data_IF_820803356309
#
_entry.id   IF_820803356309
#
_cell.length_a   1.000
_cell.length_b   1.000
_cell.length_c   1.000
_cell.angle_alpha   90.00
_cell.angle_beta   90.00
_cell.angle_gamma   90.00
#
_symmetry.space_group_name_H-M   'P 1'
#
loop_
_entity.id
_entity.type
_entity.pdbx_description
1 polymer ?
#
# COMPACT_ATOMS: atom_id res chain seq x y z
N UNK A 1 -10.35 22.41 -48.54
CA UNK A 1 -10.86 23.90 -47.98
C UNK A 1 -9.79 24.41 -47.56
N UNK A 2 -9.41 25.52 -48.22
CA UNK A 2 -8.06 26.71 -47.08
C UNK A 2 -8.68 26.92 -45.98
N UNK A 3 -8.04 26.54 -44.43
CA UNK A 3 -8.86 27.22 -43.44
C UNK A 3 -7.90 28.55 -43.02
N UNK A 4 -9.20 29.55 -43.00
CA UNK A 4 -8.39 30.99 -42.79
C UNK A 4 -8.15 30.89 -40.73
N UNK A 5 -6.85 31.31 -40.71
CA UNK A 5 -6.61 31.86 -39.10
C UNK A 5 -7.69 32.85 -38.77
N UNK A 6 -7.98 32.55 -37.56
CA UNK A 6 -8.61 33.87 -36.95
C UNK A 6 -7.96 34.99 -36.19
N UNK A 7 -8.66 36.01 -36.24
CA UNK A 7 -7.89 36.99 -36.00
C UNK A 7 -7.94 37.54 -34.34
N UNK A 8 -6.92 37.81 -33.61
CA UNK A 8 -7.31 37.91 -32.12
C UNK A 8 -6.98 39.34 -31.85
N UNK A 9 -7.21 39.92 -32.45
CA UNK A 9 -7.36 41.73 -32.14
C UNK A 9 -8.16 42.26 -31.07
N UNK A 10 -9.67 41.32 -31.33
CA UNK A 10 -10.53 41.00 -30.33
C UNK A 10 -10.85 40.88 -28.92
N UNK A 11 -10.03 39.65 -28.50
CA UNK A 11 -9.74 38.94 -27.79
C UNK A 11 -9.93 39.80 -26.37
N UNK A 12 -10.66 39.35 -25.67
CA UNK A 12 -10.90 39.94 -24.04
C UNK A 12 -9.70 39.88 -23.82
N UNK A 13 -9.15 40.54 -22.89
CA UNK A 13 -8.16 40.43 -21.65
C UNK A 13 -9.07 40.93 -20.20
N UNK A 14 -8.20 40.62 -19.18
CA UNK A 14 -8.52 40.85 -17.85
C UNK A 14 -7.21 41.22 -17.24
N UNK A 15 -7.39 42.20 -16.26
CA UNK A 15 -5.88 42.84 -15.20
C UNK A 15 -5.78 41.54 -14.72
N UNK A 16 -4.71 41.17 -13.80
CA UNK A 16 -4.10 40.12 -13.51
C UNK A 16 -5.20 40.30 -11.72
N UNK A 17 -5.57 41.01 -11.09
CA UNK A 17 -6.20 41.88 -9.83
C UNK A 17 -7.50 41.43 -9.94
N UNK A 18 -8.32 41.04 -11.32
CA UNK A 18 -9.56 40.74 -11.18
C UNK A 18 -9.19 38.76 -11.45
N UNK A 19 -8.28 37.88 -11.81
CA UNK A 19 -8.16 36.91 -11.55
C UNK A 19 -8.49 36.40 -10.36
N UNK A 20 -9.11 35.02 -9.89
CA UNK A 20 -9.37 34.60 -9.05
C UNK A 20 -7.70 34.00 -8.89
N UNK A 21 -7.52 34.36 -7.42
CA UNK A 21 -5.71 33.24 -6.77
C UNK A 21 -6.63 32.23 -6.45
N UNK A 22 -4.92 31.56 -6.91
CA UNK A 22 -5.12 30.16 -6.27
C UNK A 22 -4.27 29.75 -5.09
N UNK A 23 -3.37 30.68 -4.84
CA UNK A 23 -2.41 30.06 -4.24
C UNK A 23 -1.79 31.49 -4.03
N UNK A 24 -1.46 31.74 -2.22
CA UNK A 24 -1.09 32.98 -1.93
C UNK A 24 0.55 32.70 -1.38
N UNK A 25 1.03 34.13 -1.45
CA UNK A 25 2.63 33.76 -0.94
C UNK A 25 3.27 32.75 0.07
N UNK A 26 2.22 32.46 1.39
CA UNK A 26 2.27 31.34 2.43
C UNK A 26 2.39 29.98 1.99
N UNK A 27 1.28 29.76 0.84
CA UNK A 27 1.52 28.25 0.13
C UNK A 27 2.89 28.01 -0.55
N UNK A 28 4.02 29.23 -0.97
CA UNK A 28 4.93 28.74 -1.25
C UNK A 28 6.12 28.38 -0.44
N UNK A 29 7.50 27.14 -0.66
CA UNK A 29 8.24 26.70 -0.45
C UNK A 29 9.27 27.42 -0.35
N UNK A 30 9.73 27.40 1.36
CA UNK A 30 11.07 28.18 1.69
C UNK A 30 11.99 27.42 1.29
N UNK A 31 13.33 28.17 1.38
CA UNK A 31 14.83 27.78 1.28
C UNK A 31 15.13 26.52 2.32
N UNK A 32 15.77 25.48 1.70
CA UNK A 32 16.33 24.65 2.49
C UNK A 32 17.36 25.35 3.70
N UNK A 33 17.03 24.90 4.91
CA UNK A 33 18.18 25.88 6.25
C UNK A 33 18.82 24.57 6.49
N UNK A 34 19.97 24.68 6.62
CA UNK A 34 20.84 23.43 6.95
C UNK A 34 20.50 23.82 8.48
N UNK A 35 21.15 22.38 9.82
CA UNK A 35 20.63 22.20 10.80
C UNK A 35 19.35 22.88 11.64
N UNK A 36 18.32 23.11 10.57
CA UNK A 36 17.05 22.82 11.01
C UNK A 36 16.08 21.39 11.36
N UNK A 37 15.35 21.16 11.92
CA UNK A 37 14.69 19.40 12.34
C UNK A 37 14.01 19.24 11.26
N UNK A 38 13.84 17.89 11.23
CA UNK A 38 12.59 16.80 9.75
C UNK A 38 11.22 17.96 9.97
N UNK A 39 10.83 18.80 11.42
CA UNK A 39 9.91 19.08 11.10
C UNK A 39 9.75 20.52 10.05
N UNK A 40 11.01 21.55 10.63
CA UNK A 40 11.55 22.75 9.78
C UNK A 40 12.16 22.51 8.16
N UNK A 41 12.11 21.28 7.62
CA UNK A 41 12.07 20.89 6.44
C UNK A 41 10.95 20.09 5.71
N UNK A 42 9.78 20.05 6.97
CA UNK A 42 8.40 19.96 6.05
C UNK A 42 7.39 21.50 6.06
N UNK A 43 7.86 21.88 6.91
CA UNK A 43 7.43 22.99 7.16
C UNK A 43 7.57 24.27 5.87
N UNK A 44 9.22 24.03 5.49
CA UNK A 44 9.67 24.73 4.29
C UNK A 44 9.20 24.24 3.11
N UNK A 45 8.55 22.92 3.15
CA UNK A 45 7.96 22.54 1.21
C UNK A 45 6.68 23.40 1.27
N UNK A 46 6.14 23.50 0.06
CA UNK A 46 4.97 24.47 -0.67
C UNK A 46 3.77 23.61 0.03
N UNK A 47 3.07 24.10 0.47
CA UNK A 47 1.33 24.11 0.63
C UNK A 47 0.37 23.75 -0.51
N UNK A 48 1.17 22.90 -1.45
CA UNK A 48 0.51 22.90 -2.36
C UNK A 48 0.72 21.49 -3.15
N UNK A 49 -0.20 20.95 -4.23
CA UNK A 49 0.13 20.08 -5.38
C UNK A 49 0.36 19.02 -3.94
N UNK A 50 0.98 17.75 -4.59
CA UNK A 50 1.16 16.27 -4.04
C UNK A 50 1.73 16.91 -2.10
N UNK A 51 3.00 18.07 -1.97
CA UNK A 51 3.09 18.13 -0.64
C UNK A 51 1.79 18.44 0.65
N UNK A 52 0.96 19.45 -0.09
CA UNK A 52 -0.24 19.24 0.21
C UNK A 52 -1.33 18.36 0.74
N UNK A 53 -1.15 17.21 -0.20
CA UNK A 53 -1.77 15.69 -0.04
C UNK A 53 -0.99 15.09 0.95
N UNK A 54 0.62 15.07 0.77
CA UNK A 54 0.72 13.94 2.07
C UNK A 54 0.68 14.58 3.29
N UNK A 55 1.11 16.12 3.15
CA UNK A 55 0.53 16.49 4.47
C UNK A 55 -0.89 16.46 5.06
N UNK A 56 -2.12 16.35 4.25
CA UNK A 56 -3.00 15.81 4.73
C UNK A 56 -3.33 14.30 5.36
N UNK A 57 -2.82 13.94 4.29
CA UNK A 57 -2.61 11.93 5.08
C UNK A 57 -2.09 12.22 5.93
N UNK A 58 -0.34 12.29 6.62
CA UNK A 58 0.01 12.41 7.39
C UNK A 58 -1.20 12.17 8.76
N UNK A 59 -1.70 13.71 8.55
CA UNK A 59 -2.96 13.95 9.29
C UNK A 59 -4.19 12.90 10.12
N UNK A 60 -4.74 12.63 8.31
CA UNK A 60 -5.54 11.55 8.75
C UNK A 60 -4.94 10.16 9.39
N UNK A 61 -3.70 10.10 9.47
CA UNK A 61 -3.24 8.51 9.70
C UNK A 61 -2.70 9.24 11.53
N UNK A 62 -2.37 9.77 11.72
CA UNK A 62 -2.49 10.30 12.93
C UNK A 62 -3.25 10.40 13.80
N UNK A 63 -4.81 11.32 12.87
CA UNK A 63 -5.91 11.42 13.87
C UNK A 63 -6.38 9.75 13.65
N UNK A 64 -6.63 8.81 12.72
CA UNK A 64 -6.77 7.93 12.87
C UNK A 64 -6.30 6.66 14.12
N UNK A 65 -4.81 7.16 13.98
CA UNK A 65 -4.23 6.27 15.41
C UNK A 65 -4.79 6.69 16.28
N UNK A 66 -4.59 7.96 16.87
CA UNK A 66 -5.11 8.21 17.88
C UNK A 66 -6.71 7.90 18.48
N UNK A 67 -7.55 7.69 17.28
CA UNK A 67 -8.79 7.91 17.72
C UNK A 67 -8.65 6.15 17.61
N UNK A 68 -8.08 4.94 17.39
CA UNK A 68 -8.03 3.83 17.51
C UNK A 68 -8.94 3.27 16.25
N UNK A 69 -8.83 3.87 14.95
CA UNK A 69 -9.35 3.83 13.70
C UNK A 69 -8.73 2.49 12.62
N UNK A 70 -9.25 2.31 11.81
CA UNK A 70 -8.23 1.07 11.15
C UNK A 70 -7.73 1.89 9.93
N UNK A 71 -6.02 1.43 10.17
CA UNK A 71 -5.27 1.91 9.09
C UNK A 71 -4.90 0.28 8.37
N UNK A 72 -5.28 0.81 6.97
CA UNK A 72 -4.98 -0.74 6.27
C UNK A 72 -4.31 -0.23 5.37
N UNK A 73 -2.80 -1.11 5.08
CA UNK A 73 -1.82 -0.99 4.19
C UNK A 73 -1.75 -1.84 3.45
N UNK A 74 -2.41 -1.88 2.35
CA UNK A 74 -2.31 -2.60 0.52
C UNK A 74 -0.49 -2.27 -0.19
N UNK A 75 -0.28 -3.42 -0.08
CA UNK A 75 1.30 -3.52 -1.25
C UNK A 75 1.25 -4.57 -2.01
N UNK A 76 1.60 -3.64 -3.49
CA UNK A 76 2.07 -5.12 -4.43
C UNK A 76 3.70 -5.16 -4.10
N UNK A 77 3.93 -5.84 -5.04
CA UNK A 77 5.20 -6.22 -4.97
C UNK A 77 6.55 -4.97 -4.87
N UNK A 78 6.64 -4.30 -5.56
CA UNK A 78 7.58 -3.22 -5.66
C UNK A 78 7.77 -2.26 -4.29
N UNK A 79 7.22 -2.38 -3.55
CA UNK A 79 7.13 -2.07 -1.94
C UNK A 79 8.52 -2.67 -1.57
N UNK A 80 8.61 -4.17 -1.38
CA UNK A 80 9.37 -4.95 -0.96
C UNK A 80 10.91 -5.04 -2.16
N UNK A 81 10.66 -5.16 -3.41
CA UNK A 81 11.79 -4.88 -4.74
C UNK A 81 12.38 -3.41 -4.08
N UNK A 82 12.06 -2.63 -3.62
CA UNK A 82 12.68 -1.39 -3.13
C UNK A 82 12.93 -1.49 -1.76
N UNK A 83 12.84 -2.05 -0.98
CA UNK A 83 13.87 -2.53 0.09
C UNK A 83 12.93 -2.02 1.01
N UNK A 84 11.89 -1.71 1.50
CA UNK A 84 11.02 -0.87 2.36
C UNK A 84 10.64 -1.78 3.35
N UNK A 85 10.74 -3.50 3.57
CA UNK A 85 10.08 -4.14 4.13
C UNK A 85 10.61 -4.18 5.42
N UNK A 86 11.48 -3.18 5.83
CA UNK A 86 11.99 -2.47 7.28
C UNK A 86 11.43 -1.67 7.89
N UNK A 87 10.74 -0.60 7.10
CA UNK A 87 9.90 0.07 7.56
C UNK A 87 8.78 -0.51 7.83
N UNK A 88 8.16 -1.33 6.32
CA UNK A 88 6.71 -1.63 7.48
C UNK A 88 7.20 -2.51 8.46
N UNK A 89 7.95 -3.26 8.83
CA UNK A 89 8.21 -3.83 9.84
C UNK A 89 8.15 -3.33 10.87
N UNK A 90 8.77 -1.83 11.56
CA UNK A 90 8.56 -0.50 12.12
C UNK A 90 7.30 -0.20 12.68
N UNK A 91 6.67 -0.30 11.74
CA UNK A 91 5.27 0.98 11.44
C UNK A 91 4.21 -0.31 12.04
N UNK A 92 4.51 -1.89 11.82
CA UNK A 92 4.07 -2.85 12.66
C UNK A 92 3.94 -2.87 13.90
N UNK A 93 5.65 -3.22 14.73
CA UNK A 93 6.15 -2.72 15.92
C UNK A 93 5.61 -2.05 16.62
N UNK A 94 5.41 -0.67 16.14
CA UNK A 94 4.72 0.72 16.52
C UNK A 94 2.94 1.02 16.83
N UNK A 95 2.39 -0.64 16.10
CA UNK A 95 1.12 -0.93 15.87
C UNK A 95 0.52 1.16 15.39
N UNK A 96 1.05 1.14 14.10
CA UNK A 96 0.75 2.42 13.63
C UNK A 96 -0.24 1.43 12.42
N UNK A 97 0.01 0.59 11.85
CA UNK A 97 -1.14 -0.36 10.78
C UNK A 97 -1.59 -1.24 11.18
N UNK A 98 -2.99 -1.16 11.62
CA UNK A 98 -3.77 -2.42 12.03
C UNK A 98 -4.44 -3.09 11.12
N UNK A 99 -3.83 -3.19 9.58
CA UNK A 99 -3.87 -4.53 8.92
C UNK A 99 -3.65 -4.46 7.33
N UNK A 100 -2.68 -5.34 6.81
CA UNK A 100 -2.04 -5.34 5.97
C UNK A 100 -2.61 -5.98 4.49
N UNK A 101 -2.22 -5.63 3.38
CA UNK A 101 -3.20 -6.62 2.58
C UNK A 101 -2.61 -6.53 1.24
N UNK A 102 -1.47 -7.83 0.94
CA UNK A 102 -0.52 -8.27 -0.10
C UNK A 102 -0.74 -8.33 -0.97
N UNK A 103 -0.75 -8.16 -2.17
CA UNK A 103 -0.70 -9.59 -3.43
C UNK A 103 0.64 -10.66 -2.96
N UNK A 104 0.32 -11.44 -3.96
CA UNK A 104 0.96 -12.39 -4.43
C UNK A 104 2.69 -12.49 -4.34
N UNK A 105 2.65 -11.31 -5.11
CA UNK A 105 3.92 -10.87 -5.83
C UNK A 105 4.95 -9.86 -4.15
N UNK A 106 4.59 -9.87 -3.74
CA UNK A 106 4.61 -9.03 -2.06
C UNK A 106 4.72 -9.98 -0.91
N UNK A 107 3.90 -11.32 -1.17
CA UNK A 107 4.55 -11.92 -0.44
C UNK A 107 5.97 -12.80 -0.71
N UNK A 108 5.67 -13.16 -1.72
CA UNK A 108 6.95 -13.98 -2.77
C UNK A 108 8.00 -13.43 -1.86
N UNK A 109 8.06 -12.08 -2.53
CA UNK A 109 9.39 -11.14 -2.45
C UNK A 109 9.79 -11.19 -0.67
N UNK A 110 8.69 -11.20 0.33
CA UNK A 110 8.96 -11.03 1.43
C UNK A 110 9.34 -12.21 1.96
N UNK A 111 9.06 -13.45 1.70
CA UNK A 111 9.86 -14.75 2.14
C UNK A 111 11.15 -14.83 1.49
N UNK A 112 11.74 -14.55 -0.06
CA UNK A 112 12.77 -14.21 -0.79
C UNK A 112 13.89 -13.30 0.37
N UNK A 113 13.11 -12.17 0.86
CA UNK A 113 13.75 -11.09 2.01
C UNK A 113 14.35 -11.83 3.36
N UNK A 114 13.26 -12.62 3.64
CA UNK A 114 13.26 -13.47 5.05
C UNK A 114 14.50 -14.85 4.48
N UNK A 115 14.79 -15.16 3.53
CA UNK A 115 15.30 -16.39 3.46
C UNK A 115 16.83 -16.13 2.92
N UNK A 116 16.91 -15.14 2.40
CA UNK A 116 18.09 -14.71 1.65
C UNK A 116 18.99 -13.11 2.14
N UNK A 117 17.72 -12.43 2.41
CA UNK A 117 18.27 -10.77 2.57
C UNK A 117 18.66 -9.73 1.98
N UNK A 118 18.07 -10.25 0.35
CA UNK A 118 18.13 -9.55 -0.70
C UNK A 118 17.10 -9.44 -1.16
N UNK A 119 16.65 -8.24 -1.64
CA UNK A 119 15.56 -8.29 -2.76
C UNK A 119 16.11 -8.99 -4.57
N UNK A 120 15.37 -10.03 -5.27
CA UNK A 120 15.01 -10.98 -6.00
C UNK A 120 14.27 -10.29 -6.88
N UNK A 121 14.58 -9.36 -8.10
CA UNK A 121 13.95 -9.21 -9.15
C UNK A 121 13.15 -10.45 -10.38
N UNK A 122 11.77 -10.24 -10.04
CA UNK A 122 11.00 -10.98 -10.64
C UNK A 122 11.37 -11.42 -12.34
N UNK A 123 12.13 -10.55 -13.33
CA UNK A 123 12.82 -10.52 -14.33
C UNK A 123 14.03 -10.87 -14.57
N UNK A 124 14.62 -12.11 -14.09
CA UNK A 124 15.89 -12.51 -14.05
C UNK A 124 15.82 -13.76 -14.53
N UNK A 125 15.45 -13.95 -15.98
CA UNK A 125 15.82 -14.82 -17.04
C UNK A 125 16.83 -16.16 -16.92
N UNK A 126 16.46 -17.05 -16.81
CA UNK A 126 18.11 -17.95 -16.37
C UNK A 126 18.88 -17.60 -17.26
N UNK A 127 20.21 -17.84 -17.50
CA UNK A 127 21.43 -17.14 -17.58
C UNK A 127 21.50 -17.55 -19.13
N UNK A 128 20.96 -18.85 -19.35
CA UNK A 128 20.89 -19.72 -20.70
C UNK A 128 19.69 -19.45 -21.26
N UNK A 129 18.68 -18.88 -21.20
CA UNK A 129 17.51 -17.81 -21.62
C UNK A 129 16.56 -19.21 -21.93
N UNK A 130 16.55 -20.47 -21.03
CA UNK A 130 15.29 -21.16 -21.09
C UNK A 130 14.04 -21.16 -20.23
N UNK A 131 13.74 -20.16 -19.80
CA UNK A 131 12.17 -19.51 -19.35
C UNK A 131 12.58 -19.02 -17.64
N UNK A 132 11.21 -18.88 -17.15
CA UNK A 132 11.00 -18.42 -15.75
C UNK A 132 12.03 -18.93 -14.92
N UNK A 133 12.16 -18.60 -14.02
CA UNK A 133 12.80 -19.27 -12.58
C UNK A 133 11.97 -19.05 -12.04
N UNK A 134 12.05 -20.59 -11.45
CA UNK A 134 10.51 -21.10 -10.19
C UNK A 134 11.91 -21.44 -9.08
N UNK A 135 11.95 -20.39 -8.17
CA UNK A 135 12.68 -20.74 -6.58
C UNK A 135 12.25 -21.84 -5.52
N UNK A 136 12.84 -22.99 -5.97
CA UNK A 136 12.38 -24.25 -5.01
C UNK A 136 12.27 -23.70 -3.46
N UNK A 137 13.03 -23.22 -2.74
CA UNK A 137 12.93 -23.33 -1.91
C UNK A 137 11.92 -22.40 -1.31
N UNK A 138 11.71 -20.95 -2.07
CA UNK A 138 10.74 -19.94 -2.20
C UNK A 138 9.34 -20.45 -2.13
N UNK A 139 9.22 -21.52 -3.52
CA UNK A 139 8.02 -22.23 -3.76
C UNK A 139 7.49 -23.18 -3.14
N UNK A 140 8.37 -23.71 -2.34
CA UNK A 140 8.25 -24.68 -1.25
C UNK A 140 8.21 -24.47 -0.33
N UNK A 141 8.57 -23.37 0.36
CA UNK A 141 8.33 -22.94 1.71
C UNK A 141 6.66 -22.69 1.84
N UNK A 142 6.80 -21.72 0.78
CA UNK A 142 4.93 -20.81 0.57
C UNK A 142 3.66 -21.92 0.60
N UNK A 143 3.77 -23.27 -0.96
CA UNK A 143 3.23 -23.71 -0.85
C UNK A 143 2.62 -24.86 0.08
N UNK A 144 3.78 -25.07 1.00
CA UNK A 144 4.02 -26.08 2.37
C UNK A 144 2.85 -25.36 3.13
N UNK A 145 3.39 -24.12 3.62
CA UNK A 145 2.15 -23.59 4.57
C UNK A 145 0.73 -23.15 3.97
N UNK A 146 0.58 -22.88 2.77
CA UNK A 146 -0.61 -22.51 2.00
C UNK A 146 -1.60 -24.35 2.11
N UNK A 147 -0.51 -25.42 1.95
CA UNK A 147 -1.46 -26.49 2.10
C UNK A 147 -1.28 -26.58 3.33
N UNK A 148 -0.77 -26.16 4.56
CA UNK A 148 -0.98 -26.55 6.14
C UNK A 148 -2.01 -25.79 6.57
N UNK A 149 -2.06 -24.92 6.22
CA UNK A 149 -3.10 -23.37 6.49
C UNK A 149 -4.79 -23.91 5.73
N UNK A 150 -4.71 -24.88 4.47
CA UNK A 150 -6.11 -25.26 4.33
C UNK A 150 -6.53 -26.21 5.33
N UNK A 151 -5.73 -26.92 6.06
CA UNK A 151 -6.35 -27.71 6.54
C UNK A 151 -6.51 -27.19 8.54
N UNK A 152 -5.78 -26.25 8.80
CA UNK A 152 -5.85 -25.22 9.61
C UNK A 152 -6.85 -24.37 9.88
N UNK A 153 -7.66 -23.95 8.73
CA UNK A 153 -8.51 -22.70 8.27
C UNK A 153 -8.16 -21.75 8.42
N UNK A 154 -6.70 -21.52 8.12
CA UNK A 154 -5.73 -20.10 8.16
C UNK A 154 -5.74 -19.50 6.41
N UNK A 155 -5.50 -18.05 6.72
CA UNK A 155 -5.54 -17.69 5.63
C UNK A 155 -3.54 -17.70 4.71
N UNK A 156 -3.66 -17.17 3.62
CA UNK A 156 -2.31 -17.55 2.94
C UNK A 156 -1.55 -16.58 4.26
N UNK A 157 -1.37 -15.53 4.13
CA UNK A 157 -0.62 -14.38 4.99
C UNK A 157 -0.24 -14.81 6.50
N UNK A 158 -1.31 -15.37 7.02
CA UNK A 158 -0.96 -15.98 8.51
C UNK A 158 -0.93 -16.88 8.11
N UNK A 159 -0.23 -18.44 7.12
CA UNK A 159 0.39 -19.55 7.17
C UNK A 159 1.43 -19.26 6.81
N UNK A 160 1.68 -18.37 5.93
CA UNK A 160 3.11 -18.12 5.42
C UNK A 160 4.01 -17.37 6.39
N UNK A 161 3.33 -16.30 7.36
CA UNK A 161 3.73 -15.66 8.49
C UNK A 161 4.53 -16.66 9.93
N UNK A 162 2.96 -17.43 9.74
CA UNK A 162 3.97 -19.03 11.12
C UNK A 162 4.52 -19.92 10.52
N UNK A 163 4.62 -20.33 9.31
CA UNK A 163 5.55 -20.86 8.71
C UNK A 163 7.15 -20.11 8.93
N UNK A 164 7.48 -18.93 8.57
CA UNK A 164 8.46 -18.15 8.79
C UNK A 164 9.09 -18.19 10.14
N UNK A 165 8.06 -18.02 10.79
CA UNK A 165 8.38 -18.19 12.57
C UNK A 165 8.92 -19.48 12.64
N UNK A 166 8.02 -20.36 12.72
CA UNK A 166 8.66 -21.60 13.07
C UNK A 166 9.85 -22.26 11.83
N UNK A 167 10.26 -21.53 10.69
CA UNK A 167 11.35 -22.25 10.17
C UNK A 167 12.80 -20.68 10.66
N UNK A 168 12.26 -20.25 11.41
CA UNK A 168 13.90 -19.04 12.04
C UNK A 168 14.51 -19.18 10.56
N UNK A 169 14.38 -18.32 9.37
CA UNK A 169 15.41 -17.97 8.56
C UNK A 169 16.64 -16.61 9.28
N UNK A 170 17.75 -16.55 8.53
CA UNK A 170 18.25 -16.12 9.16
C UNK A 170 18.62 -14.36 9.00
N UNK A 171 16.94 -14.04 7.92
CA UNK A 171 17.03 -12.10 8.07
C UNK A 171 15.11 -12.32 8.15
N UNK A 172 14.66 -13.60 9.32
CA UNK A 172 13.39 -13.09 9.51
C UNK A 172 12.80 -11.52 10.12
N UNK A 173 13.87 -11.27 10.64
CA UNK A 173 13.95 -9.78 11.16
C UNK A 173 13.14 -8.52 10.32
N UNK A 174 13.60 -9.24 9.02
CA UNK A 174 12.84 -8.63 7.62
C UNK A 174 11.53 -9.03 7.22
N UNK A 175 10.94 -9.60 7.49
CA UNK A 175 9.55 -10.34 7.36
C UNK A 175 8.53 -9.81 7.66
N UNK A 176 8.10 -9.10 6.85
CA UNK A 176 6.28 -8.15 7.06
C UNK A 176 5.58 -8.86 7.48
N UNK A 177 5.39 -10.50 6.65
CA UNK A 177 4.39 -10.63 7.35
C UNK A 177 4.56 -12.19 8.70
N UNK A 178 5.90 -12.30 8.70
CA UNK A 178 6.34 -12.75 10.13
C UNK A 178 6.37 -12.15 11.25
N UNK A 179 6.51 -10.90 11.14
CA UNK A 179 6.39 -9.34 11.88
C UNK A 179 4.50 -8.96 12.62
N UNK A 180 4.03 -9.54 11.14
CA UNK A 180 2.36 -9.16 11.05
C UNK A 180 2.22 -10.56 11.77
N UNK A 181 2.28 -11.48 11.78
CA UNK A 181 1.69 -13.14 12.84
C UNK A 181 2.31 -12.71 14.35
N UNK A 182 3.53 -12.13 14.40
CA UNK A 182 3.67 -12.02 16.06
C UNK A 182 3.66 -10.92 17.03
N UNK A 183 2.95 -9.56 16.12
CA UNK A 183 2.31 -8.94 16.44
C UNK A 183 0.90 -8.75 16.20
N UNK A 184 0.33 -10.09 16.11
CA UNK A 184 -0.86 -10.53 15.55
C UNK A 184 -2.01 -8.84 14.74
N UNK A 185 -1.40 -8.67 13.86
CA UNK A 185 -1.87 -7.89 12.96
C UNK A 185 -2.25 -8.61 11.76
N UNK A 186 -3.87 -8.46 11.73
CA UNK A 186 -4.56 -8.73 10.72
C UNK A 186 -4.10 -9.17 8.93
N UNK A 187 -3.69 -9.54 8.36
CA UNK A 187 -2.70 -9.60 7.40
C UNK A 187 -3.92 -11.12 6.18
N UNK A 188 -3.92 -10.52 5.02
CA UNK A 188 -4.25 -11.00 3.64
C UNK A 188 -3.60 -11.20 2.98
N UNK A 189 -3.13 -12.14 2.04
CA UNK A 189 -2.62 -12.36 0.50
C UNK A 189 -3.36 -12.37 -0.64
N UNK A 190 -3.29 -12.03 -1.44
CA UNK A 190 -4.12 -12.10 -3.09
C UNK A 190 -3.32 -12.48 -3.87
N UNK A 191 -3.33 -13.89 -3.98
CA UNK A 191 -2.60 -14.04 -5.18
C UNK A 191 -3.03 -14.19 -6.34
N UNK A 192 -2.70 -14.24 -8.10
CA UNK A 192 -2.72 -13.70 -8.94
C UNK A 192 -2.59 -15.16 -9.45
N UNK A 193 -3.89 -16.37 -9.97
CA UNK A 193 -3.49 -17.68 -10.56
C UNK A 193 -2.92 -17.52 -11.66
N UNK A 194 -1.83 -18.27 -11.99
CA UNK A 194 -1.11 -18.49 -13.34
C UNK A 194 -0.09 -17.14 -13.30
N UNK A 195 0.26 -16.33 -12.93
CA UNK A 195 0.80 -14.82 -12.21
C UNK A 195 2.53 -15.08 -11.49
N UNK A 196 1.66 -15.43 -9.98
CA UNK A 196 3.04 -15.24 -8.88
C UNK A 196 3.39 -17.14 -9.37
N UNK A 197 4.65 -16.96 -9.48
CA UNK A 197 5.42 -18.21 -9.62
C UNK A 197 5.68 -19.20 -8.52
N UNK A 198 5.21 -18.79 -7.35
CA UNK A 198 4.86 -20.12 -6.85
C UNK A 198 3.73 -21.25 -6.89
N UNK A 199 2.66 -20.33 -7.73
CA UNK A 199 1.45 -21.34 -8.19
C UNK A 199 2.16 -22.45 -9.41
N UNK A 200 3.37 -21.84 -9.81
CA UNK A 200 3.99 -22.55 -11.16
C UNK A 200 5.02 -24.25 -10.39
N UNK A 201 4.84 -23.54 -9.08
CA UNK A 201 5.62 -24.79 -7.83
C UNK A 201 5.35 -26.13 -8.13
N UNK A 202 5.61 -27.36 -8.37
CA UNK A 202 5.18 -28.78 -8.17
C UNK A 202 4.46 -29.07 -6.96
N UNK A 203 4.86 -28.58 -5.72
CA UNK A 203 4.12 -28.23 -4.53
C UNK A 203 2.79 -27.38 -4.72
N UNK A 204 2.60 -26.77 -5.49
CA UNK A 204 1.05 -25.82 -5.32
C UNK A 204 -0.03 -26.98 -5.58
N UNK A 205 -1.04 -26.27 -4.79
CA UNK A 205 -2.30 -27.55 -4.77
C UNK A 205 -3.39 -26.45 -5.02
N UNK A 206 -4.02 -26.88 -5.79
CA UNK A 206 -5.09 -25.66 -6.13
C UNK A 206 -6.61 -25.31 -5.71
N UNK A 207 -6.89 -26.93 -4.62
CA UNK A 207 -7.68 -26.81 -3.78
C UNK A 207 -7.32 -26.38 -2.25
N UNK A 208 -5.87 -26.10 -1.74
CA UNK A 208 -5.64 -25.40 -0.55
C UNK A 208 -5.65 -23.98 -1.23
N UNK A 209 -4.94 -23.33 -2.59
CA UNK A 209 -5.02 -21.98 -3.30
C UNK A 209 -6.09 -21.46 -2.87
N UNK A 210 -7.49 -22.34 -3.24
CA UNK A 210 -9.01 -21.69 -3.08
C UNK A 210 -9.35 -21.49 -2.10
N UNK A 211 -9.02 -22.43 -1.41
CA UNK A 211 -9.65 -22.23 -0.16
C UNK A 211 -9.28 -21.55 0.82
N UNK A 212 -7.85 -21.14 1.26
CA UNK A 212 -7.16 -20.50 1.66
C UNK A 212 -7.48 -18.91 0.99
N UNK A 213 -7.62 -18.77 -0.40
CA UNK A 213 -7.54 -17.14 -1.04
C UNK A 213 -8.83 -17.01 -0.77
N UNK A 214 -9.87 -17.81 -0.67
CA UNK A 214 -11.80 -17.67 -0.42
C UNK A 214 -11.65 -17.42 0.77
N UNK A 215 -10.92 -17.64 1.77
CA UNK A 215 -10.85 -17.17 3.47
C UNK A 215 -10.45 -15.99 3.36
N UNK A 216 -8.89 -15.31 2.95
CA UNK A 216 -8.64 -14.58 2.99
C UNK A 216 -9.09 -13.37 2.22
N UNK A 217 -10.09 -13.61 0.95
CA UNK A 217 -11.27 -12.64 0.45
C UNK A 217 -12.48 -12.11 2.16
N UNK A 218 -12.89 -13.11 2.72
CA UNK A 218 -13.25 -12.87 3.49
C UNK A 218 -12.86 -12.23 4.64
N UNK A 219 -11.71 -12.31 5.36
CA UNK A 219 -10.82 -11.57 6.30
C UNK A 219 -11.01 -10.36 5.80
N UNK A 220 -10.38 -10.03 4.29
CA UNK A 220 -10.76 -8.68 3.73
C UNK A 220 -12.17 -7.73 4.20
N UNK A 221 -13.16 -8.83 3.44
CA UNK A 221 -14.34 -7.93 3.99
C UNK A 221 -14.72 -7.41 5.54
N UNK A 222 -14.42 -8.32 6.50
CA UNK A 222 -14.19 -7.94 7.28
C UNK A 222 -13.26 -6.86 8.09
N UNK A 223 -12.25 -6.81 7.77
CA UNK A 223 -11.41 -6.11 7.77
C UNK A 223 -12.00 -4.58 7.22
N UNK A 224 -13.14 -4.00 6.41
CA UNK A 224 -13.40 -3.40 5.63
C UNK A 224 -14.88 -3.24 6.39
N UNK A 225 -15.40 -3.88 6.77
CA UNK A 225 -16.47 -3.77 7.77
C UNK A 225 -16.27 -2.94 9.10
N UNK A 226 -14.97 -2.38 9.71
CA UNK A 226 -14.78 -1.86 10.36
C UNK A 226 -13.54 -0.82 10.29
N UNK A 227 -13.81 -0.56 9.00
CA UNK A 227 -12.81 0.40 8.78
C UNK A 227 -13.45 2.03 8.18
N UNK A 228 -14.60 2.30 8.50
CA UNK A 228 -15.05 3.66 8.56
C UNK A 228 -14.18 4.55 9.36
N UNK A 229 -14.23 5.67 9.41
CA UNK A 229 -13.40 7.10 9.99
C UNK A 229 -11.93 6.78 9.70
N UNK A 230 -11.49 5.24 8.97
CA UNK A 230 -10.02 4.30 8.97
C UNK A 230 -9.08 5.25 7.79
N UNK A 231 -7.98 4.75 7.17
CA UNK A 231 -7.48 5.01 6.48
C UNK A 231 -7.01 3.81 5.67
N UNK A 232 -7.36 3.82 4.28
CA UNK A 232 -6.59 2.86 3.36
C UNK A 232 -5.43 3.00 2.71
N UNK A 233 -4.48 2.39 2.03
CA UNK A 233 -3.77 2.88 1.74
C UNK A 233 -3.44 1.84 0.35
N UNK A 234 -3.39 2.59 -0.90
CA UNK A 234 -2.79 1.17 -2.09
C UNK A 234 -1.57 1.71 -2.33
N UNK A 235 -0.45 0.96 -2.32
CA UNK A 235 0.62 1.29 -2.82
C UNK A 235 1.47 0.21 -3.64
N UNK A 236 1.99 0.70 -5.20
CA UNK A 236 2.64 -0.05 -6.21
C UNK A 236 1.41 -1.55 -6.92
N UNK A 237 0.06 -0.95 -6.24
CA UNK A 237 -0.74 -2.36 -6.94
C UNK A 237 -1.88 -1.59 -8.04
N UNK A 238 -1.96 -1.16 -9.09
CA UNK A 238 -3.06 -0.84 -10.07
C UNK A 238 -3.85 -1.65 -10.54
N UNK A 239 -3.92 -2.69 -10.44
CA UNK A 239 -5.26 -3.68 -10.79
C UNK A 239 -5.81 -4.42 -9.71
N UNK A 240 -4.75 -5.12 -8.83
CA UNK A 240 -5.24 -6.24 -7.89
C UNK A 240 -6.02 -5.60 -6.65
N UNK A 241 -5.27 -4.61 -6.28
CA UNK A 241 -5.85 -4.36 -4.67
C UNK A 241 -6.89 -3.52 -4.81
N UNK A 242 -6.91 -2.62 -6.31
CA UNK A 242 -7.59 -1.34 -6.34
C UNK A 242 -9.28 -2.52 -6.43
N UNK A 243 -9.27 -3.52 -6.53
CA UNK A 243 -10.42 -3.89 -6.82
C UNK A 243 -10.64 -4.98 -6.12
N UNK A 244 -10.22 -5.17 -5.29
CA UNK A 244 -9.99 -6.18 -3.72
C UNK A 244 -10.89 -5.07 -2.95
N UNK A 245 -9.89 -3.85 -2.39
CA UNK A 245 -10.50 -3.06 -1.46
C UNK A 245 -12.36 -2.40 -2.07
N UNK A 246 -12.52 -2.14 -3.14
CA UNK A 246 -14.21 -2.38 -3.96
C UNK A 246 -14.92 -3.42 -3.34
N UNK A 247 -14.36 -4.50 -3.88
CA UNK A 247 -15.07 -5.56 -3.54
C UNK A 247 -15.33 -6.10 -2.14
N UNK A 248 -14.42 -5.81 -1.41
CA UNK A 248 -14.51 -6.21 0.10
C UNK A 248 -15.60 -4.84 0.67
N UNK A 249 -15.43 -3.54 0.23
CA UNK A 249 -16.28 -2.75 0.75
C UNK A 249 -17.58 -2.94 0.48
N UNK A 250 -18.36 -3.28 -0.94
CA UNK A 250 -18.98 -3.62 -1.35
C UNK A 250 -19.93 -5.12 -0.50
N UNK A 251 -19.13 -5.52 -0.47
CA UNK A 251 -19.46 -6.81 0.27
C UNK A 251 -19.88 -6.84 1.94
N UNK A 252 -18.90 -5.90 2.50
CA UNK A 252 -19.30 -5.47 3.85
C UNK A 252 -20.57 -4.42 3.80
N UNK A 253 -20.81 -4.03 2.85
CA UNK A 253 -22.37 -2.95 2.76
C UNK A 253 -23.47 -3.37 2.43
N UNK A 254 -23.24 -5.00 1.74
CA UNK A 254 -24.17 -5.80 1.56
C UNK A 254 -24.47 -6.59 2.23
N UNK A 255 -23.70 -6.95 3.27
CA UNK A 255 -24.02 -7.35 4.68
C UNK A 255 -24.38 -6.67 5.88
N UNK A 256 -24.48 -5.66 5.46
CA UNK A 256 -25.29 -4.55 6.84
C UNK A 256 -24.31 -3.93 7.41
N UNK A 257 -23.09 -3.71 7.25
CA UNK A 257 -22.27 -2.75 7.77
C UNK A 257 -22.23 -1.52 7.21
N UNK A 258 -21.69 -0.52 7.89
CA UNK A 258 -21.38 1.11 7.35
C UNK A 258 -19.85 0.91 7.21
N UNK A 259 -19.73 1.94 5.98
CA UNK A 259 -18.34 1.63 5.59
C UNK A 259 -18.17 3.36 4.80
N UNK A 260 -17.78 4.33 5.63
CA UNK A 260 -18.06 5.91 5.39
C UNK A 260 -16.95 6.66 6.02
N UNK A 261 -16.74 7.55 5.39
CA UNK A 261 -15.66 8.84 6.04
C UNK A 261 -13.69 7.74 5.90
N UNK A 262 -13.71 7.45 4.86
CA UNK A 262 -12.31 6.90 4.26
C UNK A 262 -11.48 7.66 3.46
N UNK A 263 -10.31 7.97 4.23
CA UNK A 263 -9.28 8.70 3.75
C UNK A 263 -8.68 7.57 2.61
N UNK A 264 -8.77 7.62 1.59
CA UNK A 264 -8.54 6.13 0.51
C UNK A 264 -7.52 6.64 -0.36
N UNK A 265 -6.23 5.81 -0.15
CA UNK A 265 -5.00 6.59 -1.27
C UNK A 265 -4.38 6.03 -2.21
N UNK A 266 -3.71 6.09 -3.10
CA UNK A 266 -3.41 5.52 -3.77
C UNK A 266 -1.68 6.10 -3.94
N UNK A 267 -0.68 5.34 -4.00
CA UNK A 267 0.44 5.91 -4.17
C UNK A 267 1.51 5.18 -5.33
N UNK A 268 1.65 5.42 -6.18
CA UNK A 268 2.09 5.02 -7.36
C UNK A 268 2.27 5.92 -8.01
N UNK A 269 3.83 5.82 -9.15
CA UNK A 269 4.16 7.07 -10.42
C UNK A 269 3.18 6.94 -11.55
N UNK A 270 2.59 5.74 -11.39
CA UNK A 270 1.47 5.66 -12.94
C UNK A 270 0.54 4.73 -12.46
N UNK A 271 -0.33 5.17 -12.06
CA UNK A 271 -1.73 4.48 -11.18
C UNK A 271 -2.34 4.68 -12.33
N UNK A 272 -2.87 3.47 -12.70
CA UNK A 272 -4.01 3.62 -13.55
C UNK A 272 -4.96 4.24 -13.51
N UNK A 273 -5.69 4.70 -14.39
CA UNK A 273 -7.35 5.51 -14.32
C UNK A 273 -8.32 4.09 -13.30
N UNK A 274 -8.11 3.26 -13.45
CA UNK A 274 -9.15 2.44 -12.49
C UNK A 274 -8.71 2.38 -11.18
N UNK A 275 -7.54 2.68 -11.13
CA UNK A 275 -7.28 2.63 -9.66
C UNK A 275 -6.90 3.77 -9.09
N UNK A 276 -7.31 4.40 -9.83
CA UNK A 276 -7.49 6.11 -9.30
C UNK A 276 -8.89 5.95 -9.18
N UNK A 277 -10.18 5.74 -9.98
CA UNK A 277 -10.96 6.27 -9.83
C UNK A 277 -11.89 5.12 -8.62
N UNK A 278 -11.56 3.68 -8.72
CA UNK A 278 -11.46 3.24 -7.25
C UNK A 278 -11.75 3.36 -6.18
N UNK A 279 -10.04 3.67 -6.13
CA UNK A 279 -9.85 3.74 -4.81
C UNK A 279 -10.28 5.67 -4.29
N UNK A 280 -9.53 6.21 -5.37
CA UNK A 280 -9.50 7.78 -4.90
C UNK A 280 -10.79 8.39 -4.81
N UNK A 281 -11.75 7.57 -6.37
CA UNK A 281 -12.97 8.02 -5.97
C UNK A 281 -14.07 7.59 -5.35
N UNK A 282 -14.06 5.99 -5.70
CA UNK A 282 -15.17 5.70 -5.42
C UNK A 282 -14.83 4.81 -3.49
N UNK A 283 -13.60 4.45 -3.79
CA UNK A 283 -13.84 4.22 -1.67
C UNK A 283 -13.83 5.33 -0.67
N UNK A 284 -13.44 6.91 -1.35
CA UNK A 284 -13.52 7.57 -0.34
C UNK A 284 -15.01 8.06 -0.13
N UNK A 285 -16.14 7.74 -1.55
CA UNK A 285 -17.50 8.71 -1.47
C UNK A 285 -17.53 8.61 0.40
N UNK A 286 -18.81 9.25 0.55
CA UNK A 286 -19.76 9.25 2.20
C UNK A 286 -18.83 9.89 3.02
N UNK A 287 -18.68 11.21 2.47
CA UNK A 287 -17.58 12.12 3.55
C UNK A 287 -16.51 11.84 3.62
N UNK A 288 -15.72 10.52 3.24
CA UNK A 288 -14.55 10.46 3.26
C UNK A 288 -13.53 11.05 2.36
N UNK A 289 -12.24 10.85 2.22
CA UNK A 289 -11.39 11.62 1.35
C UNK A 289 -10.74 11.12 0.27
N UNK A 290 -10.25 11.10 -0.94
CA UNK A 290 -9.68 10.29 -1.65
C UNK A 290 -8.59 10.94 -1.70
N UNK A 291 -7.06 10.69 -1.70
CA UNK A 291 -5.62 11.00 -1.79
C UNK A 291 -4.83 10.60 -2.89
N UNK A 292 -4.01 11.31 -4.61
CA UNK A 292 -3.37 9.91 -5.18
C UNK A 292 -2.00 11.13 -5.14
N UNK A 293 -1.15 10.05 -4.56
CA UNK A 293 0.62 10.48 -4.65
C UNK A 293 1.03 10.02 -6.01
N UNK A 294 1.16 11.06 -6.82
CA UNK A 294 1.74 10.24 -8.40
C UNK A 294 3.30 10.34 -7.97
N UNK A 295 4.27 9.17 -7.48
CA UNK A 295 5.60 9.27 -7.30
C UNK A 295 6.35 7.75 -6.74
N UNK A 296 7.44 7.89 -6.92
CA UNK A 296 8.15 6.83 -6.17
C UNK A 296 7.68 5.99 -4.93
N UNK A 297 7.44 5.16 -4.47
CA UNK A 297 7.01 4.46 -2.92
C UNK A 297 8.03 4.67 -1.87
N UNK A 298 9.71 4.47 -2.95
CA UNK A 298 10.80 4.13 -2.60
C UNK A 298 11.17 6.24 -1.61
N UNK A 299 10.34 7.25 -1.99
CA UNK A 299 11.11 8.44 -1.28
C UNK A 299 9.59 8.59 -0.63
N UNK A 300 7.86 7.98 -1.06
CA UNK A 300 7.53 9.04 -0.36
C UNK A 300 6.71 8.17 0.64
N UNK A 301 7.00 6.94 1.02
CA UNK A 301 6.55 6.18 1.76
C UNK A 301 7.60 6.38 2.92
N UNK A 302 9.14 6.47 2.80
CA UNK A 302 9.39 6.94 3.95
C UNK A 302 9.47 8.40 4.86
N UNK A 303 9.04 9.27 3.70
CA UNK A 303 9.12 10.72 4.07
C UNK A 303 7.45 10.85 4.67
N UNK A 304 6.64 10.38 3.85
CA UNK A 304 5.33 10.36 4.79
C UNK A 304 5.16 9.79 6.35
N UNK A 305 6.07 8.40 6.31
CA UNK A 305 5.46 7.71 7.70
C UNK A 305 6.91 8.09 8.94
N UNK A 306 8.11 8.94 8.47
CA UNK A 306 8.86 9.44 9.32
C UNK A 306 8.25 11.08 9.72
N UNK A 307 7.28 11.48 8.35
CA UNK A 307 6.47 12.58 9.11
C UNK A 307 5.75 12.41 10.58
N UNK A 308 4.49 11.02 9.91
CA UNK A 308 3.63 10.67 11.08
C UNK A 308 4.61 10.03 12.70
N UNK A 309 5.77 9.38 12.62
CA UNK A 309 6.15 8.85 13.59
C UNK A 309 6.80 10.30 14.73
N UNK A 310 7.61 11.55 13.54
CA UNK A 310 7.95 13.17 14.04
C UNK A 310 6.74 13.59 14.78
N UNK A 311 5.77 13.99 14.16
CA UNK A 311 4.44 13.95 15.11
C UNK A 311 3.40 13.22 16.22
N UNK A 312 4.33 12.45 16.36
CA UNK A 312 3.75 11.47 16.92
C UNK A 312 4.72 11.38 18.22
N UNK A 313 5.93 11.51 18.53
CA UNK A 313 7.29 11.75 19.20
C UNK A 313 7.14 13.15 19.80
N UNK A 314 6.76 13.99 19.03
CA UNK A 314 6.31 15.41 19.89
C UNK A 314 5.32 15.71 20.22
N UNK A 315 4.18 14.76 20.77
CA UNK A 315 3.33 15.05 21.85
C UNK A 315 3.29 14.04 22.95
N UNK A 316 4.67 13.55 23.41
CA UNK A 316 5.16 12.52 24.17
C UNK A 316 5.53 13.10 25.32
N UNK A 317 6.03 14.11 25.24
CA UNK A 317 6.25 15.43 26.43
C UNK A 317 4.84 16.27 27.17
#
# INVERSE_FOLDING_TARGET
MILKPLSFSKLKTVPLAKRQTDADGEDFGAPYRAAGSFSDFLCSLPGLGATRDLIELRDALLTAHRKKKSIILGCGGHVMDSGLSPLLVRLIEQRLISGLVLTGAAMLQDVEIALSGHTLRSYDRNLDGSGYLVTDETGRLINEAINFGAIENWGIGQSVGEKLLDAEPSHLDQSVLATASRFNIPVTVHPAIGVDTFNLHPAAHGESLGATGFLEFRKLAAMMAGASDGVIINVASSVLLPRLFMQARDAALNLGHTVERLTAVVIDPSASATAIADVVGRLSQNGGRGIWLPGPDEILLPLLFASVIDALGSNGD
#
